data_IF_881438285704
#
_entry.id   IF_881438285704
#
_cell.length_a   1.000
_cell.length_b   1.000
_cell.length_c   1.000
_cell.angle_alpha   90.00
_cell.angle_beta   90.00
_cell.angle_gamma   90.00
#
_symmetry.space_group_name_H-M   'P 1'
#
loop_
_entity.id
_entity.type
_entity.pdbx_description
1 polymer ?
#
# COMPACT_ATOMS: atom_id res chain seq x y z
N UNK A 1 -7.56 -29.29 41.67
CA UNK A 1 -7.67 -29.87 40.00
C UNK A 1 -7.79 -28.52 39.54
N UNK A 2 -6.93 -27.92 38.85
CA UNK A 2 -6.65 -26.95 38.14
C UNK A 2 -6.84 -27.07 36.55
N UNK A 3 -8.26 -26.90 35.92
CA UNK A 3 -8.50 -27.30 34.68
C UNK A 3 -7.48 -25.60 33.88
N UNK A 4 -6.52 -26.36 33.24
CA UNK A 4 -5.90 -25.38 32.10
C UNK A 4 -7.01 -25.10 31.06
N UNK A 5 -7.28 -23.83 31.13
CA UNK A 5 -8.32 -22.93 30.02
C UNK A 5 -7.06 -23.62 28.67
N UNK A 6 -7.53 -23.92 27.88
CA UNK A 6 -6.66 -23.96 26.48
C UNK A 6 -7.06 -22.57 26.06
N UNK A 7 -6.15 -21.73 26.57
CA UNK A 7 -5.66 -20.57 25.63
C UNK A 7 -5.21 -21.23 24.39
N UNK A 8 -6.17 -20.77 22.89
CA UNK A 8 -5.60 -21.29 21.88
C UNK A 8 -4.85 -20.11 21.63
N UNK A 9 -3.70 -20.33 21.50
CA UNK A 9 -2.62 -20.00 20.79
C UNK A 9 -3.28 -19.77 19.08
N UNK A 10 -3.16 -18.65 18.98
CA UNK A 10 -4.27 -18.12 17.53
C UNK A 10 -2.57 -17.82 17.16
N UNK A 11 -2.33 -18.80 16.34
CA UNK A 11 -1.29 -18.94 15.31
C UNK A 11 -1.53 -17.87 14.35
N UNK A 12 -0.43 -16.46 15.09
CA UNK A 12 -0.41 -15.74 14.26
C UNK A 12 -0.30 -15.32 12.69
N UNK A 13 -0.91 -15.48 12.01
CA UNK A 13 -0.60 -15.83 10.62
C UNK A 13 0.19 -14.46 10.34
N UNK A 14 1.50 -15.26 9.61
CA UNK A 14 1.97 -14.42 9.11
C UNK A 14 2.35 -14.37 7.27
N UNK A 15 2.15 -13.12 6.25
CA UNK A 15 2.28 -13.12 5.30
C UNK A 15 3.48 -11.91 4.82
N UNK A 16 4.15 -12.14 3.90
CA UNK A 16 5.01 -11.58 2.92
C UNK A 16 4.09 -11.14 2.17
N UNK A 17 5.05 -9.85 1.61
CA UNK A 17 4.72 -8.56 0.39
C UNK A 17 6.02 -8.76 0.21
N UNK A 18 6.63 -9.27 -0.99
CA UNK A 18 7.83 -9.09 -1.99
C UNK A 18 7.80 -8.38 -3.60
N UNK A 19 8.23 -7.31 -3.29
CA UNK A 19 8.51 -6.74 -4.84
C UNK A 19 9.29 -7.27 -5.44
N UNK A 20 9.44 -7.43 -6.07
CA UNK A 20 10.72 -9.22 -6.25
C UNK A 20 11.34 -8.04 -7.86
N UNK A 21 12.55 -8.52 -7.80
CA UNK A 21 13.37 -8.11 -9.17
C UNK A 21 14.01 -9.35 -10.23
N UNK A 22 15.33 -8.93 -10.06
CA UNK A 22 16.52 -10.17 -10.89
C UNK A 22 16.93 -10.86 -9.04
N UNK A 23 16.11 -11.17 -8.10
CA UNK A 23 16.53 -11.82 -6.77
C UNK A 23 15.59 -13.34 -7.34
N UNK A 24 16.73 -13.84 -6.42
CA UNK A 24 15.85 -15.40 -5.60
C UNK A 24 16.52 -15.80 -4.54
N UNK A 25 17.86 -15.57 -3.57
CA UNK A 25 18.79 -16.24 -2.55
C UNK A 25 17.77 -15.72 -1.73
N UNK A 26 18.19 -14.13 -1.62
CA UNK A 26 17.56 -13.07 -1.04
C UNK A 26 16.17 -13.43 -0.16
N UNK A 27 15.31 -14.02 -1.41
CA UNK A 27 13.87 -13.90 -0.97
C UNK A 27 13.64 -15.36 -0.19
N UNK A 28 14.29 -16.19 -1.21
CA UNK A 28 13.69 -17.50 -0.65
C UNK A 28 14.68 -18.29 0.87
N UNK A 29 15.79 -17.56 0.97
CA UNK A 29 16.32 -17.47 2.17
C UNK A 29 16.14 -17.29 3.34
N UNK A 30 15.63 -15.60 3.04
CA UNK A 30 14.92 -15.00 4.04
C UNK A 30 13.55 -15.48 4.62
N UNK A 31 12.93 -15.60 3.23
CA UNK A 31 11.32 -15.93 4.34
C UNK A 31 11.57 -17.93 4.97
N UNK A 32 12.40 -18.41 4.39
CA UNK A 32 12.53 -19.77 5.20
C UNK A 32 13.29 -19.70 6.56
N UNK A 33 13.83 -18.63 6.78
CA UNK A 33 14.48 -18.05 8.16
C UNK A 33 13.63 -17.37 8.79
N UNK A 34 12.73 -16.54 8.16
CA UNK A 34 11.68 -16.04 9.58
C UNK A 34 10.30 -16.74 9.62
N UNK A 35 10.26 -17.77 8.07
CA UNK A 35 8.61 -18.28 8.20
C UNK A 35 7.74 -17.44 8.22
N UNK A 36 6.88 -18.50 7.93
CA UNK A 36 5.10 -17.80 7.79
C UNK A 36 4.29 -19.00 7.19
N UNK A 37 3.01 -18.31 6.77
CA UNK A 37 1.90 -19.70 5.48
C UNK A 37 2.00 -18.65 4.20
N UNK A 38 1.79 -17.43 3.89
CA UNK A 38 1.73 -16.59 2.76
C UNK A 38 2.52 -15.59 1.68
N UNK A 39 3.08 -15.77 0.43
CA UNK A 39 3.55 -14.80 0.17
C UNK A 39 3.21 -14.42 -0.98
N UNK A 40 3.04 -13.31 -1.04
CA UNK A 40 2.40 -12.08 -2.32
C UNK A 40 3.55 -11.53 -2.79
N UNK A 41 3.97 -12.35 -4.18
CA UNK A 41 5.06 -11.61 -4.96
C UNK A 41 4.68 -10.71 -6.38
N UNK A 42 4.84 -9.45 -6.05
CA UNK A 42 4.96 -8.76 -6.94
C UNK A 42 5.77 -8.50 -8.19
N UNK A 43 5.69 -8.36 -9.37
CA UNK A 43 6.60 -8.54 -10.44
C UNK A 43 5.84 -8.29 -11.40
N UNK A 44 6.67 -7.72 -12.70
CA UNK A 44 5.99 -7.55 -13.85
C UNK A 44 5.89 -8.58 -14.77
N UNK A 45 4.34 -9.19 -14.56
CA UNK A 45 3.72 -10.19 -15.35
C UNK A 45 3.18 -9.91 -16.92
N UNK A 46 2.01 -10.41 -17.82
CA UNK A 46 1.60 -10.50 -18.68
C UNK A 46 1.10 -9.28 -19.38
N UNK A 47 0.20 -8.62 -18.63
CA UNK A 47 -0.31 -7.48 -18.92
C UNK A 47 0.40 -5.89 -18.84
N UNK A 48 2.00 -6.23 -18.00
CA UNK A 48 2.64 -4.75 -18.09
C UNK A 48 3.96 -5.48 -18.90
N UNK A 49 4.13 -6.78 -19.46
CA UNK A 49 4.55 -7.36 -20.48
C UNK A 49 5.77 -5.97 -21.44
N UNK A 50 4.52 -5.43 -22.09
CA UNK A 50 4.68 -4.21 -23.00
C UNK A 50 5.52 -2.98 -22.71
N UNK A 51 5.58 -2.62 -21.24
CA UNK A 51 6.14 -1.51 -21.02
C UNK A 51 7.85 -2.13 -20.73
N UNK A 52 8.12 -2.68 -21.18
CA UNK A 52 9.52 -3.44 -20.84
C UNK A 52 10.01 -3.74 -22.16
N UNK A 53 11.59 -3.86 -22.29
CA UNK A 53 12.58 -4.53 -23.40
C UNK A 53 11.83 -6.19 -23.12
N UNK A 54 11.53 -6.81 -24.14
CA UNK A 54 11.57 -8.30 -24.27
C UNK A 54 12.59 -8.89 -23.57
N UNK A 55 13.85 -9.32 -24.01
CA UNK A 55 14.82 -9.64 -22.88
C UNK A 55 14.59 -9.35 -21.65
N UNK A 56 14.87 -8.21 -21.57
CA UNK A 56 14.86 -7.94 -19.49
C UNK A 56 13.38 -8.75 -18.64
N UNK A 57 11.82 -8.46 -19.44
CA UNK A 57 10.72 -9.20 -19.46
C UNK A 57 11.05 -10.74 -19.05
N UNK A 58 12.10 -11.56 -20.43
CA UNK A 58 11.79 -12.42 -20.46
C UNK A 58 12.89 -13.12 -19.00
N UNK A 59 13.94 -12.10 -18.72
CA UNK A 59 14.75 -12.28 -17.73
C UNK A 59 14.12 -12.57 -16.25
N UNK A 60 12.82 -11.12 -16.26
CA UNK A 60 11.97 -11.55 -14.71
C UNK A 60 11.65 -12.58 -14.87
N UNK A 61 10.83 -12.99 -15.71
CA UNK A 61 9.94 -13.92 -15.55
C UNK A 61 10.87 -15.47 -15.17
N UNK A 62 11.72 -15.42 -15.77
CA UNK A 62 12.40 -16.77 -14.85
C UNK A 62 12.83 -16.42 -13.47
N UNK A 63 12.95 -15.15 -12.95
CA UNK A 63 13.29 -15.05 -11.11
C UNK A 63 11.98 -15.28 -10.86
N UNK A 64 11.13 -14.69 -11.56
CA UNK A 64 9.57 -14.36 -11.11
C UNK A 64 9.16 -16.10 -10.55
N UNK A 65 9.09 -16.82 -11.79
CA UNK A 65 8.98 -18.67 -11.96
C UNK A 65 9.77 -19.40 -10.77
N UNK A 66 11.48 -18.86 -10.79
CA UNK A 66 11.77 -19.49 -10.20
C UNK A 66 11.39 -19.24 -8.28
N UNK A 67 11.52 -17.62 -7.94
CA UNK A 67 10.93 -17.90 -6.76
C UNK A 67 9.53 -18.47 -6.44
N UNK A 68 9.09 -17.99 -7.01
CA UNK A 68 7.14 -18.60 -6.50
C UNK A 68 7.83 -20.50 -6.82
N UNK A 69 8.49 -21.28 -7.26
CA UNK A 69 8.91 -22.48 -7.73
C UNK A 69 9.57 -22.88 -6.48
N UNK A 70 10.42 -22.83 -5.70
CA UNK A 70 10.89 -22.53 -4.48
C UNK A 70 10.20 -22.63 -3.46
N UNK A 71 9.50 -21.19 -3.42
CA UNK A 71 8.51 -20.86 -2.42
C UNK A 71 7.73 -21.86 -1.80
N UNK A 72 6.70 -22.30 -3.34
CA UNK A 72 5.64 -23.74 -3.12
C UNK A 72 6.49 -25.05 -2.78
N UNK A 73 7.50 -25.06 -3.15
CA UNK A 73 8.37 -26.72 -2.60
C UNK A 73 8.45 -26.61 -1.20
N UNK A 74 8.62 -25.53 -0.74
CA UNK A 74 8.92 -25.19 1.03
C UNK A 74 7.45 -24.97 1.66
N UNK A 75 6.18 -25.31 0.48
CA UNK A 75 5.17 -25.36 1.37
C UNK A 75 4.19 -24.18 1.59
N UNK A 76 4.58 -22.73 1.09
CA UNK A 76 4.23 -21.48 1.02
C UNK A 76 3.11 -21.45 0.01
N UNK A 77 2.13 -20.57 0.48
CA UNK A 77 0.83 -20.56 -0.61
C UNK A 77 1.82 -19.29 -0.99
N UNK A 78 1.68 -19.05 -2.77
CA UNK A 78 2.13 -18.09 -3.14
C UNK A 78 1.11 -17.65 -4.55
N UNK A 79 0.68 -15.84 -3.86
CA UNK A 79 -0.18 -15.39 -4.95
C UNK A 79 1.01 -14.61 -5.77
N UNK A 80 0.54 -14.33 -7.48
CA UNK A 80 1.21 -13.55 -7.76
C UNK A 80 0.59 -12.22 -8.25
N UNK A 81 1.00 -11.20 -8.48
CA UNK A 81 0.34 -9.94 -8.79
C UNK A 81 1.45 -9.31 -9.77
N UNK A 82 0.58 -9.14 -11.03
CA UNK A 82 1.03 -8.19 -12.33
C UNK A 82 1.07 -6.84 -11.39
N UNK A 83 2.19 -6.06 -11.39
CA UNK A 83 2.79 -4.16 -11.21
C UNK A 83 3.56 -4.26 -11.95
N UNK A 84 3.41 -2.97 -12.29
CA UNK A 84 4.42 -2.11 -12.82
C UNK A 84 5.28 -1.54 -11.65
N UNK A 85 6.18 -2.22 -11.38
CA UNK A 85 7.28 -1.77 -10.05
C UNK A 85 8.06 -0.63 -10.70
N UNK A 86 8.26 -0.21 -11.46
CA UNK A 86 8.90 1.41 -11.93
C UNK A 86 8.18 2.47 -12.21
N UNK A 87 6.21 2.26 -12.17
CA UNK A 87 5.37 3.28 -11.75
C UNK A 87 5.56 3.14 -10.12
N UNK A 88 5.80 4.13 -9.19
CA UNK A 88 5.24 4.84 -8.34
C UNK A 88 3.82 4.64 -7.47
N UNK A 89 2.75 5.03 -8.43
CA UNK A 89 1.55 5.20 -8.15
C UNK A 89 1.14 3.52 -7.71
N UNK A 90 1.62 3.26 -8.86
CA UNK A 90 0.99 1.20 -9.45
C UNK A 90 1.26 0.59 -7.93
N UNK A 91 2.53 0.64 -8.10
CA UNK A 91 3.50 0.06 -6.52
C UNK A 91 2.65 0.62 -5.44
N UNK A 92 2.87 1.46 -5.19
CA UNK A 92 2.19 2.00 -3.55
C UNK A 92 0.73 1.52 -3.53
N UNK A 93 0.13 1.65 -4.35
CA UNK A 93 -1.83 1.25 -4.39
C UNK A 93 -1.19 -0.02 -4.52
N UNK A 94 -0.77 -0.90 -5.23
CA UNK A 94 -1.20 -2.41 -4.91
C UNK A 94 -0.81 -3.09 -3.76
N UNK A 95 0.74 -2.45 -3.01
CA UNK A 95 1.18 -3.18 -1.51
C UNK A 95 0.40 -2.33 -0.72
N UNK A 96 -0.53 -1.22 -0.69
CA UNK A 96 -1.37 -0.71 0.14
C UNK A 96 -2.63 -1.67 0.62
N UNK A 97 -3.06 -2.18 -0.82
CA UNK A 97 -4.26 -2.53 -0.97
C UNK A 97 -3.54 -4.16 -0.16
N UNK A 98 -3.24 -4.83 -0.59
CA UNK A 98 -2.52 -6.24 -0.22
C UNK A 98 -2.52 -6.18 1.49
N UNK A 99 -1.39 -5.26 1.80
CA UNK A 99 -1.73 -5.11 3.37
C UNK A 99 -2.78 -4.65 4.03
N UNK A 100 -4.13 -4.27 3.52
CA UNK A 100 -5.34 -4.31 4.37
C UNK A 100 -6.18 -5.16 4.04
N UNK A 101 -6.18 -5.95 2.38
CA UNK A 101 -6.77 -7.20 2.73
C UNK A 101 -6.27 -7.92 3.97
N UNK A 102 -4.72 -8.26 3.94
CA UNK A 102 -4.26 -9.55 4.79
C UNK A 102 -4.50 -9.00 6.51
N UNK A 103 -4.28 -7.67 6.64
CA UNK A 103 -4.33 -7.46 8.07
C UNK A 103 -5.89 -7.43 8.52
N UNK A 104 -7.00 -7.34 7.70
CA UNK A 104 -8.66 -7.07 7.60
C UNK A 104 -8.82 -8.74 7.86
N UNK A 105 -7.88 -9.85 7.31
CA UNK A 105 -8.12 -11.38 7.80
C UNK A 105 -7.37 -11.68 8.95
N UNK A 106 -6.86 -10.30 9.62
CA UNK A 106 -5.66 -10.47 11.01
C UNK A 106 -4.35 -11.25 10.97
N UNK A 107 -4.03 -11.19 9.51
CA UNK A 107 -2.54 -11.61 9.49
C UNK A 107 -1.82 -10.33 9.85
N UNK A 108 -0.65 -10.75 10.44
CA UNK A 108 0.75 -9.38 10.22
C UNK A 108 1.52 -10.19 9.27
N UNK A 109 2.26 -8.51 8.46
CA UNK A 109 2.63 -8.56 7.22
C UNK A 109 3.65 -7.95 7.64
N UNK A 110 4.75 -8.75 6.64
CA UNK A 110 6.02 -8.71 6.19
C UNK A 110 6.34 -8.14 5.17
N UNK A 111 7.15 -7.22 4.76
CA UNK A 111 7.88 -6.31 3.83
C UNK A 111 9.43 -6.71 3.58
N UNK A 112 9.55 -7.33 2.34
CA UNK A 112 10.77 -7.10 1.81
C UNK A 112 11.20 -6.38 1.21
N UNK A 113 12.05 -5.27 1.66
CA UNK A 113 12.44 -4.10 0.79
C UNK A 113 14.04 -4.63 0.02
N UNK A 114 14.61 -5.42 -0.14
CA UNK A 114 15.61 -5.98 -0.83
C UNK A 114 15.69 -6.74 -2.07
N UNK A 115 14.47 -6.64 -2.47
CA UNK A 115 13.99 -7.77 -3.60
C UNK A 115 14.10 -7.29 -5.17
N UNK A 116 14.05 -5.39 -4.81
CA UNK A 116 13.93 -5.24 -6.42
C UNK A 116 14.88 -3.47 -6.01
N UNK A 117 14.44 -2.60 -7.03
CA UNK A 117 15.70 -1.57 -7.29
C UNK A 117 14.84 -0.43 -5.77
N UNK A 118 15.64 0.46 -5.69
CA UNK A 118 15.38 1.64 -4.34
C UNK A 118 14.01 2.44 -4.27
N UNK A 119 13.86 2.91 -5.73
CA UNK A 119 12.38 3.38 -5.71
C UNK A 119 11.69 2.61 -4.98
N UNK A 120 11.08 1.18 -5.02
CA UNK A 120 10.64 -0.34 -4.63
C UNK A 120 10.48 -0.36 -2.95
N UNK A 121 11.79 0.11 -3.07
CA UNK A 121 12.41 0.22 -1.45
C UNK A 121 11.74 1.18 -0.38
N UNK A 122 11.87 2.54 -1.22
CA UNK A 122 10.94 3.47 -0.49
C UNK A 122 9.22 3.11 -0.49
N UNK A 123 8.93 3.00 -1.31
CA UNK A 123 7.48 2.70 -1.56
C UNK A 123 6.91 1.79 -0.70
N UNK A 124 7.55 0.80 -0.41
CA UNK A 124 7.18 -0.44 0.10
C UNK A 124 7.57 -0.02 1.63
N UNK A 125 8.25 0.93 1.74
CA UNK A 125 8.86 1.35 2.78
C UNK A 125 7.58 2.02 3.61
N UNK A 126 7.17 3.01 3.15
CA UNK A 126 5.94 4.11 3.06
C UNK A 126 4.50 3.01 3.43
N UNK A 127 4.67 2.47 2.45
CA UNK A 127 3.09 1.90 2.87
C UNK A 127 3.44 0.70 4.26
N UNK A 128 4.40 -0.01 4.54
CA UNK A 128 4.67 -0.87 5.26
C UNK A 128 4.81 0.10 7.04
N UNK A 129 4.79 1.17 7.09
CA UNK A 129 4.97 2.16 8.43
C UNK A 129 3.38 2.80 8.20
N UNK A 130 3.17 3.57 7.28
CA UNK A 130 1.68 3.82 7.15
C UNK A 130 0.76 2.65 7.81
N UNK A 131 0.92 1.38 7.52
CA UNK A 131 0.12 0.70 7.73
C UNK A 131 0.34 -0.16 9.19
N UNK A 132 1.47 0.43 10.07
CA UNK A 132 1.84 -0.76 11.00
C UNK A 132 2.91 -1.96 10.50
N UNK A 133 3.32 -2.35 9.47
CA UNK A 133 3.93 -3.61 9.08
C UNK A 133 5.15 -3.66 9.38
N UNK A 134 5.93 -4.92 9.52
CA UNK A 134 7.09 -5.24 9.59
C UNK A 134 7.95 -5.07 8.44
N UNK A 135 8.63 -4.05 8.21
CA UNK A 135 9.08 -3.86 7.29
C UNK A 135 10.79 -3.87 7.32
N UNK A 136 11.74 -5.23 6.22
CA UNK A 136 12.73 -5.62 6.25
C UNK A 136 13.86 -5.74 5.28
N UNK A 137 14.82 -5.22 5.53
CA UNK A 137 16.11 -5.79 4.57
C UNK A 137 17.47 -6.96 4.77
N UNK A 138 17.22 -7.35 3.74
CA UNK A 138 18.11 -8.76 3.71
C UNK A 138 19.72 -8.37 3.06
N UNK A 139 20.30 -8.54 3.95
CA UNK A 139 21.73 -7.93 4.05
C UNK A 139 23.06 -9.06 2.82
N UNK A 140 23.13 -9.17 1.84
CA UNK A 140 23.78 -10.08 0.95
C UNK A 140 24.86 -10.42 1.57
N UNK A 141 25.33 -12.00 1.38
CA UNK A 141 26.80 -11.88 1.93
C UNK A 141 28.11 -11.07 0.22
N UNK A 142 27.08 -11.30 -0.38
CA UNK A 142 28.24 -11.09 -1.94
C UNK A 142 26.77 -10.58 -3.38
N UNK A 143 27.60 -9.86 -4.25
CA UNK A 143 27.21 -10.04 -5.74
C UNK A 143 27.43 -11.54 -6.81
N UNK A 144 26.61 -11.65 -7.26
CA UNK A 144 27.04 -12.44 -8.31
C UNK A 144 28.40 -12.17 -9.17
N UNK A 145 29.10 -13.14 -8.95
CA UNK A 145 30.35 -13.18 -10.49
C UNK A 145 30.33 -13.43 -11.83
N UNK A 146 29.49 -14.10 -12.11
CA UNK A 146 28.97 -15.23 -13.38
C UNK A 146 27.75 -15.26 -13.75
N UNK A 147 27.06 -15.60 -14.75
CA UNK A 147 26.08 -15.85 -15.23
C UNK A 147 25.11 -16.88 -14.59
N UNK A 148 25.92 -17.97 -14.15
CA UNK A 148 25.84 -19.53 -14.02
C UNK A 148 25.16 -18.57 -12.29
N UNK A 149 25.93 -18.03 -11.14
CA UNK A 149 25.18 -18.16 -10.59
C UNK A 149 24.31 -16.65 -10.56
N UNK A 150 24.54 -15.82 -11.46
CA UNK A 150 23.18 -14.86 -11.65
C UNK A 150 22.22 -15.71 -11.35
N UNK A 151 21.64 -16.86 -12.42
CA UNK A 151 20.57 -17.72 -12.74
C UNK A 151 20.24 -18.54 -11.34
N UNK A 152 21.59 -18.72 -10.69
CA UNK A 152 20.90 -19.48 -9.89
C UNK A 152 20.91 -18.99 -7.95
N UNK A 153 20.82 -17.53 -7.77
CA UNK A 153 20.93 -16.65 -6.80
C UNK A 153 20.44 -15.50 -6.82
N UNK A 154 20.57 -14.83 -7.88
CA UNK A 154 19.74 -13.74 -8.29
C UNK A 154 20.77 -12.55 -8.63
N UNK A 155 20.78 -11.53 -8.21
CA UNK A 155 21.80 -10.34 -8.03
C UNK A 155 22.81 -10.75 -6.88
N UNK A 156 21.96 -10.87 -5.75
CA UNK A 156 22.69 -11.05 -4.43
C UNK A 156 22.51 -12.17 -3.83
N UNK A 157 24.24 -12.95 -3.68
CA UNK A 157 24.14 -14.21 -3.46
C UNK A 157 23.87 -14.48 -1.45
N UNK A 158 22.71 -14.95 -1.28
CA UNK A 158 22.73 -15.16 -0.19
C UNK A 158 22.47 -16.55 0.61
N UNK A 159 23.37 -16.86 1.61
CA UNK A 159 23.62 -18.58 1.61
C UNK A 159 22.95 -18.41 3.31
N UNK A 160 23.42 -17.41 4.16
CA UNK A 160 22.42 -17.46 5.30
C UNK A 160 22.00 -15.90 5.42
N UNK A 161 21.02 -15.59 5.52
CA UNK A 161 20.40 -14.09 5.72
C UNK A 161 20.52 -13.68 6.87
N UNK A 162 20.94 -12.30 6.65
CA UNK A 162 21.35 -11.28 7.85
C UNK A 162 20.21 -10.24 7.64
N UNK A 163 19.07 -10.64 8.68
CA UNK A 163 17.47 -9.87 8.46
C UNK A 163 17.36 -8.64 9.27
N UNK A 164 17.65 -7.89 9.04
CA UNK A 164 17.37 -6.25 9.75
C UNK A 164 16.14 -6.10 9.37
N UNK A 165 15.41 -5.70 10.30
CA UNK A 165 14.13 -5.01 10.68
C UNK A 165 14.31 -3.36 10.73
N UNK A 166 14.00 -2.88 9.89
CA UNK A 166 14.10 -1.48 10.10
C UNK A 166 12.94 -0.50 11.15
N UNK A 167 13.53 0.64 11.63
CA UNK A 167 12.58 1.40 12.86
C UNK A 167 11.55 1.60 12.12
N UNK A 168 9.96 1.53 12.91
CA UNK A 168 9.05 2.15 12.10
C UNK A 168 9.09 3.66 12.62
N UNK A 169 8.36 4.25 11.42
CA UNK A 169 7.96 5.69 11.75
C UNK A 169 6.91 6.12 11.61
N UNK A 170 6.09 6.53 13.01
CA UNK A 170 4.92 6.72 13.23
C UNK A 170 4.13 7.63 11.02
N UNK A 171 3.45 7.29 11.38
CA UNK A 171 2.42 8.36 9.74
C UNK A 171 1.32 8.54 10.70
N UNK A 172 1.01 9.79 10.89
CA UNK A 172 -0.21 10.23 11.13
C UNK A 172 -1.39 9.44 10.46
N UNK A 173 -2.06 8.60 11.25
CA UNK A 173 -3.46 8.41 10.48
C UNK A 173 -4.45 9.63 10.11
N UNK A 174 -5.64 9.34 8.80
CA UNK A 174 -6.82 10.46 8.80
C UNK A 174 -7.75 9.32 10.02
N UNK A 175 -8.86 10.85 9.53
CA UNK A 175 -10.18 10.39 10.24
C UNK A 175 -11.26 9.81 8.85
N UNK A 176 -11.81 9.37 9.30
CA UNK A 176 -12.50 8.40 7.75
C UNK A 176 -13.06 9.22 7.39
N UNK A 177 -13.84 10.40 7.54
CA UNK A 177 -14.27 11.54 6.43
C UNK A 177 -13.03 11.93 5.85
N UNK A 178 -11.99 12.74 6.32
CA UNK A 178 -10.68 12.40 5.58
C UNK A 178 -10.35 11.78 4.53
N UNK A 179 -10.34 10.78 5.28
CA UNK A 179 -9.98 9.12 3.90
C UNK A 179 -10.51 9.32 2.70
N UNK A 180 -12.16 9.42 3.28
CA UNK A 180 -13.30 9.49 2.19
C UNK A 180 -13.11 10.14 1.15
N UNK A 181 -12.73 11.81 1.98
CA UNK A 181 -13.08 13.19 0.82
C UNK A 181 -11.96 12.41 -0.41
N UNK A 182 -10.34 12.64 0.35
CA UNK A 182 -8.80 12.16 -0.60
C UNK A 182 -9.23 11.13 -1.90
N UNK A 183 -10.09 9.98 -1.51
CA UNK A 183 -10.75 8.87 -2.02
C UNK A 183 -11.58 9.37 -2.94
N UNK A 184 -12.12 10.52 -2.90
CA UNK A 184 -13.32 10.87 -3.70
C UNK A 184 -12.42 11.55 -4.66
N UNK A 185 -11.82 12.96 -4.39
CA UNK A 185 -11.12 13.66 -4.82
C UNK A 185 -9.93 12.74 -6.05
N UNK A 186 -9.14 11.39 -5.56
CA UNK A 186 -8.34 10.86 -6.57
C UNK A 186 -8.94 10.19 -7.83
N UNK A 187 -10.63 9.55 -7.20
CA UNK A 187 -11.63 8.97 -8.13
C UNK A 187 -12.18 10.01 -9.07
N UNK A 188 -12.32 11.23 -8.90
CA UNK A 188 -12.24 12.75 -9.75
C UNK A 188 -11.22 13.32 -10.82
N UNK A 189 -10.15 12.27 -10.47
CA UNK A 189 -8.96 12.84 -11.23
C UNK A 189 -8.48 14.00 -10.63
N UNK A 190 -8.35 13.73 -9.23
CA UNK A 190 -7.31 15.10 -8.48
C UNK A 190 -8.19 16.26 -8.21
N UNK A 191 -8.99 16.65 -8.50
CA UNK A 191 -10.17 18.02 -8.51
C UNK A 191 -11.13 17.22 -8.23
N UNK A 192 -12.20 18.38 -7.68
CA UNK A 192 -13.55 18.40 -7.43
C UNK A 192 -14.30 20.10 -6.38
N UNK A 193 -15.42 20.49 -6.54
CA UNK A 193 -15.96 21.31 -6.32
C UNK A 193 -16.29 20.94 -4.98
N UNK A 194 -16.21 21.96 -3.69
CA UNK A 194 -16.89 21.89 -2.42
C UNK A 194 -18.35 21.40 -2.33
N UNK A 195 -19.15 21.83 -3.20
CA UNK A 195 -20.23 21.13 -3.42
C UNK A 195 -20.83 19.64 -3.70
N UNK A 196 -19.72 19.28 -4.79
CA UNK A 196 -19.30 17.76 -5.29
C UNK A 196 -19.14 16.83 -3.84
N UNK A 197 -18.13 17.42 -3.34
CA UNK A 197 -17.29 17.09 -1.91
C UNK A 197 -18.60 16.67 -0.75
N UNK A 198 -19.22 17.56 -0.75
CA UNK A 198 -20.59 18.04 -0.05
C UNK A 198 -21.57 16.73 0.26
N UNK A 199 -21.71 16.90 -1.51
CA UNK A 199 -23.01 15.95 -1.86
C UNK A 199 -22.13 14.76 -1.66
N UNK A 200 -21.06 14.17 -1.81
CA UNK A 200 -20.39 12.89 -1.74
C UNK A 200 -20.55 12.31 -0.40
N UNK A 201 -20.39 13.34 0.68
CA UNK A 201 -19.98 13.07 2.13
C UNK A 201 -21.47 13.11 2.81
N UNK A 202 -22.93 13.77 2.28
CA UNK A 202 -24.11 13.26 2.53
C UNK A 202 -24.51 11.82 2.40
N UNK A 203 -24.43 11.49 1.39
CA UNK A 203 -24.42 10.16 0.92
C UNK A 203 -23.80 9.26 2.06
N UNK A 204 -22.92 8.87 2.32
CA UNK A 204 -22.02 8.52 3.21
C UNK A 204 -22.07 8.40 4.71
N UNK A 205 -22.03 9.86 4.90
CA UNK A 205 -22.08 10.06 6.84
C UNK A 205 -23.54 11.01 6.70
N UNK A 206 -24.44 10.56 8.19
CA UNK A 206 -25.79 10.96 8.27
C UNK A 206 -25.24 12.36 9.00
N UNK A 207 -24.22 12.84 9.53
CA UNK A 207 -23.72 14.33 10.07
C UNK A 207 -23.64 15.02 8.93
N UNK A 208 -23.15 14.64 7.53
CA UNK A 208 -23.61 15.86 6.69
C UNK A 208 -25.05 15.87 5.76
N UNK A 209 -25.93 15.07 6.04
CA UNK A 209 -27.34 15.26 5.98
C UNK A 209 -27.76 16.48 6.29
N UNK A 210 -28.56 17.31 4.89
CA UNK A 210 -29.17 18.60 4.84
C UNK A 210 -30.66 18.20 5.06
N UNK A 211 -31.20 18.00 6.42
CA UNK A 211 -32.31 17.49 6.67
C UNK A 211 -33.40 18.90 6.60
N UNK A 212 -34.48 19.55 6.54
CA UNK A 212 -34.77 20.97 6.57
C UNK A 212 -36.69 21.09 5.77
N UNK A 213 -37.50 21.41 6.62
CA UNK A 213 -39.07 21.81 5.59
C UNK A 213 -39.01 23.10 5.14
N UNK A 214 -38.17 24.14 4.84
CA UNK A 214 -38.50 25.04 3.88
C UNK A 214 -37.03 25.47 3.49
N UNK A 215 -37.28 26.62 2.67
CA UNK A 215 -36.08 27.44 1.98
C UNK A 215 -35.07 28.33 3.15
N UNK A 216 -35.97 29.06 4.03
CA UNK A 216 -34.81 29.44 4.94
C UNK A 216 -34.10 28.76 5.76
N UNK A 217 -34.82 27.58 6.01
CA UNK A 217 -34.17 26.81 7.22
C UNK A 217 -32.92 25.82 6.08
N UNK A 218 -33.45 25.92 4.95
CA UNK A 218 -32.45 25.34 4.07
C UNK A 218 -30.92 25.79 3.72
N UNK A 219 -31.33 27.08 3.58
CA UNK A 219 -29.78 28.15 3.71
C UNK A 219 -29.22 28.18 4.95
N UNK A 220 -29.14 28.11 6.02
CA UNK A 220 -29.08 28.21 7.55
C UNK A 220 -28.32 26.52 7.30
N UNK A 221 -28.97 25.90 7.25
CA UNK A 221 -28.35 24.10 7.74
C UNK A 221 -27.51 24.05 6.58
N UNK A 222 -27.27 24.28 5.33
CA UNK A 222 -26.42 24.47 4.10
C UNK A 222 -25.66 24.90 4.79
N UNK A 223 -25.44 25.95 5.12
CA UNK A 223 -24.08 27.31 6.02
C UNK A 223 -23.61 26.37 7.40
N UNK A 224 -24.75 25.98 8.03
CA UNK A 224 -23.97 24.72 9.48
C UNK A 224 -23.06 23.65 8.51
N UNK A 225 -23.58 23.22 7.48
CA UNK A 225 -23.31 22.05 6.59
C UNK A 225 -21.59 22.61 6.48
N UNK A 226 -22.00 23.14 5.27
CA UNK A 226 -20.29 23.60 4.77
C UNK A 226 -19.19 23.94 6.24
N UNK A 227 -19.69 24.71 7.15
CA UNK A 227 -18.95 24.90 8.19
C UNK A 227 -18.01 23.63 9.01
N UNK A 228 -19.10 22.80 8.92
CA UNK A 228 -18.57 21.41 9.46
C UNK A 228 -17.32 20.63 8.35
N UNK A 229 -17.68 20.68 7.06
CA UNK A 229 -16.89 20.47 5.88
C UNK A 229 -15.67 21.13 5.94
N UNK A 230 -15.85 22.65 6.52
CA UNK A 230 -14.28 22.99 6.31
C UNK A 230 -13.28 22.61 7.52
N UNK A 231 -13.82 22.57 8.74
CA UNK A 231 -13.48 22.76 10.30
C UNK A 231 -12.77 21.45 10.37
N UNK A 232 -13.68 20.60 10.12
CA UNK A 232 -13.32 18.89 10.23
C UNK A 232 -12.73 18.14 9.30
N UNK A 233 -12.77 18.43 7.72
CA UNK A 233 -11.91 17.83 7.17
C UNK A 233 -11.36 19.20 5.97
N UNK A 234 -11.75 19.97 5.34
CA UNK A 234 -10.86 20.56 4.43
C UNK A 234 -9.42 21.67 5.08
N UNK A 235 -10.15 22.11 5.75
CA UNK A 235 -8.93 22.51 6.90
C UNK A 235 -7.73 22.22 7.51
N UNK A 236 -8.13 20.68 7.87
CA UNK A 236 -7.12 19.55 8.41
C UNK A 236 -6.37 19.51 7.37
N UNK A 237 -6.92 18.99 5.93
CA UNK A 237 -6.70 18.26 4.38
C UNK A 237 -5.35 19.50 4.16
N UNK A 238 -5.68 20.78 4.52
CA UNK A 238 -5.09 21.95 3.98
C UNK A 238 -3.54 22.19 4.75
N UNK A 239 -4.13 21.93 5.61
CA UNK A 239 -3.39 22.36 6.96
C UNK A 239 -1.92 21.37 6.67
N UNK A 240 -1.96 19.95 6.37
CA UNK A 240 -1.31 19.21 6.31
C UNK A 240 -0.39 18.91 4.60
N UNK A 241 -1.09 20.36 3.99
CA UNK A 241 -0.62 20.36 2.60
C UNK A 241 -0.95 19.00 1.74
N UNK A 242 -2.12 18.41 2.22
CA UNK A 242 -2.79 17.35 1.01
C UNK A 242 -3.77 17.97 0.06
N UNK A 243 -4.20 19.52 0.12
CA UNK A 243 -5.26 19.79 -0.77
C UNK A 243 -4.87 21.36 -0.77
N UNK A 244 -5.22 21.85 -1.84
CA UNK A 244 -5.36 23.25 -2.29
C UNK A 244 -6.65 23.63 -2.37
N UNK A 245 -6.77 24.88 -2.25
CA UNK A 245 -8.41 25.71 -2.41
C UNK A 245 -8.01 26.67 -3.57
N UNK A 246 -8.59 26.70 -4.50
CA UNK A 246 -8.47 27.17 -5.70
C UNK A 246 -9.74 27.88 -5.91
N UNK A 247 -9.77 29.37 -5.91
CA UNK A 247 -10.92 30.46 -6.00
C UNK A 247 -11.92 30.34 -7.83
N UNK A 248 -12.51 29.46 -7.82
CA UNK A 248 -12.72 29.27 -9.20
C UNK A 248 -14.18 30.14 -9.59
N UNK A 249 -14.04 31.23 -9.70
CA UNK A 249 -15.59 32.22 -9.59
C UNK A 249 -16.44 31.95 -8.87
N UNK A 250 -17.40 31.24 -9.09
CA UNK A 250 -18.24 31.92 -7.43
C UNK A 250 -18.29 30.60 -6.42
N UNK A 251 -17.02 29.41 -6.99
CA UNK A 251 -17.26 28.18 -6.29
C UNK A 251 -15.49 28.14 -5.69
N UNK A 252 -15.46 27.29 -4.62
CA UNK A 252 -13.78 26.99 -4.23
C UNK A 252 -13.92 25.22 -5.27
N UNK A 253 -12.73 25.35 -6.28
CA UNK A 253 -12.20 23.86 -6.60
C UNK A 253 -10.89 23.48 -5.65
N UNK A 254 -11.54 22.23 -5.15
CA UNK A 254 -10.15 20.98 -4.61
C UNK A 254 -9.36 20.49 -5.21
N UNK A 255 -8.15 20.95 -5.38
CA UNK A 255 -6.96 20.01 -5.75
C UNK A 255 -6.33 19.12 -4.87
N UNK A 256 -6.25 17.75 -5.11
CA UNK A 256 -4.93 17.59 -4.58
C UNK A 256 -3.48 17.82 -4.89
N UNK A 257 -2.53 17.60 -3.93
CA UNK A 257 -1.19 17.96 -4.18
C UNK A 257 -0.87 16.61 -4.06
N UNK A 258 0.72 16.31 -4.82
CA UNK A 258 1.23 15.25 -4.84
C UNK A 258 1.50 14.14 -3.17
N UNK A 259 1.39 15.59 -2.06
CA UNK A 259 1.40 14.92 -1.44
C UNK A 259 0.04 14.04 -0.51
N UNK A 260 -1.27 14.54 -0.91
CA UNK A 260 -2.45 14.31 -1.12
C UNK A 260 -2.78 13.25 -1.46
N UNK A 261 -2.29 12.88 -2.85
CA UNK A 261 -2.13 11.88 -3.36
C UNK A 261 -2.08 10.94 -2.94
N UNK A 262 0.01 10.68 -2.81
CA UNK A 262 0.23 9.58 -1.95
C UNK A 262 -0.13 8.89 -0.71
N UNK A 263 -1.14 10.02 0.30
CA UNK A 263 -1.79 9.95 0.97
C UNK A 263 -3.02 8.84 1.10
N UNK A 264 -3.56 9.30 -0.37
CA UNK A 264 -4.86 8.82 -1.03
C UNK A 264 -4.95 7.30 -1.28
N UNK A 265 -3.17 6.81 -1.98
CA UNK A 265 -3.13 5.76 -2.46
C UNK A 265 -3.01 5.02 -1.47
N UNK A 266 -2.17 5.37 -0.31
CA UNK A 266 -1.92 4.36 0.85
C UNK A 266 -3.14 4.18 1.67
N UNK A 267 -4.06 5.03 1.57
CA UNK A 267 -5.32 4.56 2.20
C UNK A 267 -6.42 3.61 0.99
N UNK A 268 -5.87 3.45 0.24
CA UNK A 268 -6.47 2.34 -1.01
C UNK A 268 -6.07 0.90 -0.70
N UNK A 269 -7.70 0.30 -0.22
CA UNK A 269 -8.15 -0.95 0.10
C UNK A 269 -8.88 -0.79 1.69
N UNK A 270 -8.82 0.19 2.14
CA UNK A 270 -9.72 0.42 3.48
C UNK A 270 -11.14 0.89 3.83
N UNK A 271 -11.76 1.12 2.08
CA UNK A 271 -13.25 1.20 1.60
C UNK A 271 -13.34 0.29 0.61
#
# INVERSE_FOLDING_TARGET
MFTITSITMKILRVVHIIPLGFERSIVTRAIRKIGGEKVHILSIGPENARLRDPDLYKKQQYFTYAVINDLRKMGYEVEFHDVDLFNFESALSKISELIVQEKTRGARVYINISAFGRLIAVVASLAGWYHDCTVYYVEPDRYYENEEEFFKYGRSVCIDPEIIELPKIEIAKLSEEERFTLSFLINKGGQAKTDEILKALEKKFQEFKIECKDRSEYRREYQKVINKLNRRILDKLESKKYIERIKAGRYNRIDLTDEGKIIALLERGTF
#
